data_IF_321602065395
#
_entry.id   IF_321602065395
#
_cell.length_a   1.000
_cell.length_b   1.000
_cell.length_c   1.000
_cell.angle_alpha   90.00
_cell.angle_beta   90.00
_cell.angle_gamma   90.00
#
_symmetry.space_group_name_H-M   'P 1'
#
loop_
_entity.id
_entity.type
_entity.pdbx_description
1 polymer ?
#
# COMPACT_ATOMS: atom_id res chain seq x y z
N UNK A 1 -18.68 -29.36 -5.44
CA UNK A 1 -18.01 -28.00 -4.55
C UNK A 1 -19.60 -27.22 -5.20
N UNK A 2 -20.12 -26.20 -4.63
CA UNK A 2 -20.88 -25.12 -4.67
C UNK A 2 -20.44 -24.00 -5.14
N UNK A 3 -20.91 -23.84 -6.46
CA UNK A 3 -20.44 -22.51 -7.14
C UNK A 3 -20.75 -21.11 -5.88
N UNK A 4 -19.95 -20.27 -6.18
CA UNK A 4 -19.71 -19.14 -5.75
C UNK A 4 -21.30 -18.24 -5.79
N UNK A 5 -21.62 -18.16 -5.00
CA UNK A 5 -22.60 -17.13 -4.69
C UNK A 5 -22.42 -15.29 -3.72
N UNK A 6 -23.72 -14.98 -3.99
CA UNK A 6 -23.31 -13.11 -3.28
C UNK A 6 -23.74 -13.91 -1.64
N UNK A 7 -22.73 -12.45 -1.17
CA UNK A 7 -22.80 -12.61 -0.16
C UNK A 7 -23.98 -12.51 0.82
N UNK A 8 -24.71 -12.78 2.16
CA UNK A 8 -25.60 -12.46 2.57
C UNK A 8 -26.12 -12.11 3.77
N UNK A 9 -24.69 -12.78 4.09
CA UNK A 9 -24.55 -11.90 5.79
C UNK A 9 -23.28 -11.06 5.89
N UNK A 10 -23.49 -10.25 6.41
CA UNK A 10 -22.45 -9.16 6.63
C UNK A 10 -21.50 -9.58 7.96
N UNK A 11 -22.24 -10.19 8.94
CA UNK A 11 -21.12 -10.15 10.18
C UNK A 11 -20.68 -11.35 10.24
N UNK A 12 -20.61 -12.58 9.18
CA UNK A 12 -20.39 -13.87 9.18
C UNK A 12 -18.93 -13.54 7.83
N UNK A 13 -19.46 -12.62 7.47
CA UNK A 13 -18.03 -12.42 5.96
C UNK A 13 -17.18 -11.61 6.54
N UNK A 14 -17.44 -10.69 7.02
CA UNK A 14 -16.86 -9.91 7.78
C UNK A 14 -15.41 -10.68 9.02
N UNK A 15 -16.18 -11.67 9.59
CA UNK A 15 -15.46 -12.22 10.85
C UNK A 15 -14.64 -12.98 10.21
N UNK A 16 -15.39 -13.40 8.87
CA UNK A 16 -14.06 -14.92 7.89
C UNK A 16 -13.26 -13.84 7.35
N UNK A 17 -13.12 -12.84 7.01
CA UNK A 17 -11.76 -11.69 6.19
C UNK A 17 -11.33 -11.31 7.23
N UNK A 18 -11.58 -10.86 8.66
CA UNK A 18 -10.41 -10.33 9.89
C UNK A 18 -10.12 -11.65 10.60
N UNK A 19 -10.40 -12.82 10.17
CA UNK A 19 -9.61 -14.51 10.47
C UNK A 19 -8.67 -14.59 9.63
N UNK A 20 -9.09 -13.90 8.26
CA UNK A 20 -7.60 -14.52 7.17
C UNK A 20 -6.84 -13.07 7.30
N UNK A 21 -7.24 -12.12 7.59
CA UNK A 21 -6.47 -10.66 7.78
C UNK A 21 -4.98 -11.40 8.83
N UNK A 22 -5.42 -12.12 9.51
CA UNK A 22 -4.95 -12.09 10.73
C UNK A 22 -3.39 -12.88 10.53
N UNK A 23 -3.34 -13.35 9.74
CA UNK A 23 -2.16 -14.21 8.95
C UNK A 23 -1.76 -13.94 8.05
N UNK A 24 -0.50 -13.47 7.80
CA UNK A 24 0.31 -13.01 6.46
C UNK A 24 0.17 -14.24 5.69
N UNK A 25 0.37 -15.56 5.74
CA UNK A 25 0.18 -16.26 4.92
C UNK A 25 -1.20 -16.53 4.18
N UNK A 26 -2.16 -15.40 4.64
CA UNK A 26 -3.67 -15.83 3.88
C UNK A 26 -4.02 -14.38 3.94
N UNK A 27 -3.54 -13.13 4.63
CA UNK A 27 -4.02 -11.94 4.35
C UNK A 27 -3.48 -11.76 2.68
N UNK A 28 -4.51 -10.26 2.75
CA UNK A 28 -4.51 -9.85 0.97
C UNK A 28 -4.01 -8.21 1.82
N UNK A 29 -3.51 -7.90 0.28
CA UNK A 29 -3.23 -6.14 0.50
C UNK A 29 -3.79 -5.45 0.77
N UNK A 30 -3.61 -4.04 1.49
CA UNK A 30 -4.80 -3.03 1.08
C UNK A 30 -6.10 -3.20 2.38
N UNK A 31 -5.86 -4.07 3.50
CA UNK A 31 -6.53 -4.53 4.33
C UNK A 31 -5.96 -4.38 5.47
N UNK A 32 -7.17 -3.69 6.69
CA UNK A 32 -6.37 -3.88 7.57
C UNK A 32 -6.18 -5.17 8.40
N UNK A 33 -5.06 -4.94 9.90
CA UNK A 33 -4.90 -6.37 10.64
C UNK A 33 -5.92 -6.64 11.57
N UNK A 34 -6.79 -5.69 11.70
CA UNK A 34 -7.82 -6.08 12.90
C UNK A 34 -9.21 -6.26 12.46
N UNK A 35 -10.11 -6.24 13.31
CA UNK A 35 -11.63 -6.08 12.55
C UNK A 35 -12.16 -4.44 12.56
N UNK A 36 -11.72 -3.06 13.17
CA UNK A 36 -12.09 -2.13 13.16
C UNK A 36 -11.07 -1.82 11.53
N UNK A 37 -10.16 -1.75 11.55
CA UNK A 37 -9.11 -1.65 10.55
C UNK A 37 -9.87 -2.40 9.06
N UNK A 38 -10.28 -3.54 8.94
CA UNK A 38 -10.77 -4.80 7.77
C UNK A 38 -12.13 -3.74 7.89
N UNK A 39 -12.97 -3.62 8.64
CA UNK A 39 -14.15 -2.44 7.87
C UNK A 39 -14.43 -1.59 8.20
N UNK A 40 -13.49 -0.70 8.31
CA UNK A 40 -13.24 0.86 7.77
C UNK A 40 -12.64 0.76 5.98
N UNK A 41 -11.56 -0.07 6.20
CA UNK A 41 -11.59 -0.35 4.77
C UNK A 41 -12.38 -0.80 3.72
N UNK A 42 -12.91 -1.52 4.14
CA UNK A 42 -13.99 -2.66 3.01
C UNK A 42 -15.35 -1.37 3.04
N UNK A 43 -15.92 0.00 4.00
CA UNK A 43 -16.53 0.60 3.63
C UNK A 43 -15.83 1.47 2.96
N UNK A 44 -14.79 1.83 2.96
CA UNK A 44 -13.89 2.76 1.71
C UNK A 44 -14.05 2.41 0.30
N UNK A 45 -14.18 1.26 -0.11
CA UNK A 45 -14.21 1.16 -1.12
C UNK A 45 -15.55 1.97 -1.87
N UNK A 46 -14.89 1.76 -3.14
CA UNK A 46 -15.56 2.20 -4.33
C UNK A 46 -17.22 1.82 -4.84
N UNK A 47 -17.08 0.26 -4.54
CA UNK A 47 -18.21 -0.25 -4.96
C UNK A 47 -18.45 -0.74 -3.33
N UNK A 48 -19.76 -0.68 -3.48
CA UNK A 48 -20.46 -1.42 -1.68
C UNK A 48 -20.01 -2.73 -1.68
N UNK A 49 -18.96 -3.28 -0.76
CA UNK A 49 -18.29 -4.30 -0.96
C UNK A 49 -19.25 -5.49 -0.60
N UNK A 50 -20.52 -5.79 -0.24
CA UNK A 50 -20.80 -7.11 -0.35
C UNK A 50 -21.79 -6.94 -1.68
N UNK A 51 -21.97 -6.12 -2.37
CA UNK A 51 -22.49 -6.35 -3.59
C UNK A 51 -21.43 -7.48 -4.36
N UNK A 52 -20.37 -6.80 -4.48
CA UNK A 52 -19.51 -7.57 -5.07
C UNK A 52 -18.85 -8.39 -4.28
N UNK A 53 -19.04 -8.92 -2.89
CA UNK A 53 -18.67 -10.43 -2.96
C UNK A 53 -19.08 -11.46 -2.88
N UNK A 54 -18.41 -12.45 -3.40
CA UNK A 54 -18.93 -13.69 -3.50
C UNK A 54 -18.76 -14.85 -2.57
N UNK A 55 -19.39 -15.53 -2.24
CA UNK A 55 -18.61 -16.78 -1.39
C UNK A 55 -18.84 -18.12 -1.56
N UNK A 56 -18.00 -19.05 -1.16
CA UNK A 56 -18.62 -20.59 -1.30
C UNK A 56 -18.51 -21.17 0.33
N UNK A 57 -19.41 -22.21 0.00
CA UNK A 57 -19.69 -22.85 1.28
C UNK A 57 -19.36 -24.69 1.43
N UNK A 58 -19.26 -24.81 2.36
CA UNK A 58 -19.51 -26.39 2.47
C UNK A 58 -19.99 -26.55 3.78
N UNK A 59 -21.30 -27.67 3.40
CA UNK A 59 -21.88 -28.00 4.72
C UNK A 59 -22.90 -26.72 5.37
N UNK A 60 -22.81 -25.52 5.27
CA UNK A 60 -23.57 -24.40 5.25
C UNK A 60 -22.12 -23.25 5.75
N UNK A 61 -20.68 -23.66 6.09
CA UNK A 61 -19.79 -23.29 6.43
C UNK A 61 -19.38 -22.19 5.30
N UNK A 62 -18.98 -21.48 5.90
CA UNK A 62 -17.99 -20.14 5.26
C UNK A 62 -16.60 -20.62 4.52
N UNK A 63 -16.32 -21.51 3.13
CA UNK A 63 -15.11 -22.07 2.79
C UNK A 63 -14.05 -20.96 1.98
N UNK A 64 -14.28 -20.18 1.50
CA UNK A 64 -14.10 -18.88 0.73
C UNK A 64 -14.99 -17.47 0.56
N UNK A 65 -14.21 -16.50 0.39
CA UNK A 65 -15.02 -15.39 0.24
C UNK A 65 -13.79 -14.68 -0.96
N UNK A 66 -14.23 -13.87 -1.58
CA UNK A 66 -13.45 -12.67 -2.70
C UNK A 66 -14.37 -11.35 -3.02
N UNK A 67 -14.09 -10.13 -3.13
CA UNK A 67 -14.79 -9.15 -3.70
C UNK A 67 -13.88 -8.33 -4.44
N UNK A 68 -14.07 -7.37 -5.34
CA UNK A 68 -13.83 -6.87 -6.19
C UNK A 68 -14.46 -5.60 -6.17
N UNK A 69 -13.37 -4.34 -6.79
CA UNK A 69 -13.65 -3.01 -6.65
C UNK A 69 -13.49 -2.59 -8.22
N UNK A 70 -13.51 -1.41 -8.74
CA UNK A 70 -12.86 -1.33 -10.34
C UNK A 70 -12.80 0.37 -10.44
N UNK A 71 -12.07 0.57 -11.15
CA UNK A 71 -12.29 1.76 -11.75
C UNK A 71 -12.26 2.08 -13.16
N UNK A 72 -13.17 2.35 -14.00
CA UNK A 72 -13.69 2.16 -15.07
C UNK A 72 -12.44 3.36 -15.73
N UNK A 73 -12.51 4.21 -15.75
CA UNK A 73 -11.25 4.92 -16.96
C UNK A 73 -10.51 4.72 -16.60
N UNK A 74 -9.65 4.11 -15.66
CA UNK A 74 -8.05 2.88 -15.82
C UNK A 74 -8.41 1.40 -16.31
N UNK A 75 -9.64 0.99 -16.38
CA UNK A 75 -10.06 0.52 -17.01
C UNK A 75 -9.37 -1.09 -16.24
N UNK A 76 -9.59 -1.16 -14.71
CA UNK A 76 -9.00 -2.06 -14.20
C UNK A 76 -9.38 -2.45 -12.77
N UNK A 77 -9.65 -3.55 -12.33
CA UNK A 77 -10.16 -3.86 -10.95
C UNK A 77 -9.28 -4.68 -10.41
N UNK A 78 -9.23 -4.57 -8.81
CA UNK A 78 -8.72 -4.86 -7.80
C UNK A 78 -9.52 -6.03 -7.24
N UNK A 79 -9.10 -6.86 -7.10
CA UNK A 79 -9.46 -8.48 -6.07
C UNK A 79 -8.85 -8.46 -4.74
N UNK A 80 -10.02 -8.15 -4.03
CA UNK A 80 -9.60 -8.72 -2.54
C UNK A 80 -10.09 -10.00 -1.99
N UNK A 81 -8.91 -10.67 -1.90
CA UNK A 81 -8.99 -12.56 -1.71
C UNK A 81 -8.48 -12.85 -3.05
N UNK A 82 -8.58 -13.94 -3.46
CA UNK A 82 -9.56 -15.18 -2.77
C UNK A 82 -8.86 -15.21 -1.14
N UNK A 83 -9.74 -15.46 -0.38
CA UNK A 83 -9.62 -15.94 0.98
C UNK A 83 -10.38 -17.42 0.67
N UNK A 84 -9.29 -18.48 1.24
CA UNK A 84 -10.26 -19.96 1.87
C UNK A 84 -8.60 -20.54 2.59
N UNK A 85 -9.24 -21.30 3.32
CA UNK A 85 -8.23 -22.20 4.41
C UNK A 85 -7.64 -22.67 3.16
N UNK A 86 -6.13 -23.49 3.35
CA UNK A 86 -4.88 -24.07 2.81
C UNK A 86 -5.90 -25.45 1.88
N UNK A 87 -6.61 -26.11 2.59
CA UNK A 87 -7.14 -27.28 2.42
C UNK A 87 -8.15 -27.05 0.86
N UNK A 88 -9.06 -26.12 1.29
CA UNK A 88 -9.86 -25.29 0.06
C UNK A 88 -9.62 -24.67 -1.12
N UNK A 89 -8.41 -24.15 -0.75
CA UNK A 89 -7.65 -22.52 -1.52
C UNK A 89 -7.93 -23.18 -3.32
N UNK A 90 -6.83 -24.28 -3.66
CA UNK A 90 -6.57 -25.14 -4.56
C UNK A 90 -8.25 -25.33 -5.36
N UNK A 91 -9.59 -25.50 -4.63
CA UNK A 91 -10.88 -26.11 -5.15
C UNK A 91 -11.43 -24.79 -5.51
N UNK A 92 -11.06 -23.48 -4.76
CA UNK A 92 -12.09 -22.45 -5.08
C UNK A 92 -11.99 -21.00 -5.43
N UNK A 93 -10.76 -20.74 -5.22
CA UNK A 93 -9.86 -19.58 -5.09
C UNK A 93 -9.91 -18.99 -7.20
N UNK A 94 -9.46 -19.92 -7.77
CA UNK A 94 -9.85 -19.84 -9.03
C UNK A 94 -11.40 -19.46 -9.52
N UNK A 95 -12.47 -20.60 -9.21
CA UNK A 95 -13.53 -20.17 -8.75
C UNK A 95 -14.54 -18.51 -8.87
N UNK A 96 -13.86 -18.23 -6.97
CA UNK A 96 -14.05 -17.36 -6.88
C UNK A 96 -13.61 -16.10 -7.42
N UNK A 97 -12.26 -16.07 -8.32
CA UNK A 97 -11.73 -14.67 -8.94
C UNK A 97 -12.58 -14.64 -9.72
N UNK A 98 -12.53 -15.75 -10.76
CA UNK A 98 -13.94 -15.11 -11.88
C UNK A 98 -15.21 -15.31 -11.75
N UNK A 99 -16.30 -15.32 -10.29
CA UNK A 99 -17.23 -15.17 -10.18
C UNK A 99 -17.31 -14.02 -9.83
N UNK A 100 -16.20 -13.33 -9.05
CA UNK A 100 -16.29 -11.62 -8.92
C UNK A 100 -15.65 -10.14 -9.88
N UNK A 101 -14.97 -10.88 -10.88
CA UNK A 101 -14.78 -10.30 -12.06
C UNK A 101 -15.83 -10.42 -13.17
N UNK A 102 -17.18 -11.60 -13.20
CA UNK A 102 -18.11 -11.60 -13.99
C UNK A 102 -18.99 -10.43 -13.77
N UNK A 103 -18.91 -9.68 -12.58
CA UNK A 103 -19.70 -8.92 -12.11
C UNK A 103 -19.16 -7.27 -13.01
N UNK A 104 -17.61 -7.11 -12.84
CA UNK A 104 -17.42 -6.03 -13.61
C UNK A 104 -18.06 -5.67 -14.84
N UNK A 105 -17.61 -4.27 -15.27
CA UNK A 105 -18.31 -4.03 -16.36
C UNK A 105 -16.88 -4.15 -17.63
N UNK A 106 -17.81 -4.39 -19.15
CA UNK A 106 -16.33 -5.13 -20.14
C UNK A 106 -15.68 -4.20 -20.55
N UNK A 107 -15.43 -2.89 -20.51
CA UNK A 107 -14.11 -2.09 -20.01
C UNK A 107 -12.85 -2.77 -19.30
N UNK A 108 -13.23 -3.47 -18.64
CA UNK A 108 -12.21 -3.49 -16.93
C UNK A 108 -11.68 -4.85 -18.43
N UNK A 109 -10.41 -4.45 -18.03
CA UNK A 109 -9.58 -5.63 -19.20
C UNK A 109 -8.48 -6.49 -18.27
N UNK A 110 -7.88 -5.36 -16.91
CA UNK A 110 -7.44 -5.77 -16.38
C UNK A 110 -7.70 -6.13 -14.67
N UNK A 111 -6.96 -7.60 -13.93
CA UNK A 111 -7.51 -7.65 -12.72
C UNK A 111 -6.14 -7.40 -12.03
N UNK A 112 -6.33 -7.45 -10.69
CA UNK A 112 -5.00 -7.57 -10.04
C UNK A 112 -5.36 -8.01 -8.35
N UNK A 113 -4.30 -9.09 -7.84
CA UNK A 113 -4.66 -8.79 -6.45
C UNK A 113 -3.40 -9.16 -5.99
N UNK A 114 -3.24 -8.54 -4.54
CA UNK A 114 -2.11 -8.55 -4.16
C UNK A 114 -1.37 -8.74 -2.48
N UNK A 115 -0.78 -9.56 -1.96
CA UNK A 115 -0.79 -9.83 -0.76
C UNK A 115 0.50 -10.43 -0.08
N UNK A 116 1.02 -10.42 1.26
CA UNK A 116 2.16 -10.63 1.72
C UNK A 116 2.50 -11.72 0.81
N UNK A 117 3.74 -12.12 1.01
CA UNK A 117 5.21 -12.67 -0.03
C UNK A 117 4.77 -13.84 1.00
N UNK A 118 4.38 -13.89 2.27
CA UNK A 118 3.73 -15.36 2.82
C UNK A 118 2.37 -15.80 2.41
N UNK A 119 1.89 -15.13 1.68
CA UNK A 119 0.69 -15.63 1.30
C UNK A 119 1.14 -16.76 0.03
N UNK A 120 1.68 -17.80 0.38
CA UNK A 120 1.97 -18.45 -1.10
C UNK A 120 1.37 -19.28 -2.28
N UNK A 121 0.30 -19.28 -1.29
CA UNK A 121 -1.25 -19.83 -2.23
C UNK A 121 -1.85 -18.78 -3.51
N UNK A 122 -2.18 -17.54 -2.72
CA UNK A 122 -2.04 -16.37 -3.85
C UNK A 122 -1.03 -16.14 -5.17
N UNK A 123 0.38 -16.45 -4.50
CA UNK A 123 1.27 -16.48 -4.95
C UNK A 123 1.66 -17.11 -6.26
N UNK A 124 0.98 -18.74 -6.23
CA UNK A 124 1.13 -20.28 -6.82
C UNK A 124 -0.56 -19.66 -8.07
N UNK A 125 -1.48 -18.79 -7.39
CA UNK A 125 -2.66 -18.70 -8.28
C UNK A 125 -2.19 -17.43 -9.25
N UNK A 126 -1.65 -16.37 -8.80
CA UNK A 126 -1.12 -15.78 -10.34
C UNK A 126 -0.02 -16.40 -11.32
N UNK A 127 0.75 -17.69 -10.27
CA UNK A 127 1.74 -18.06 -11.63
C UNK A 127 0.85 -19.07 -12.62
N UNK A 128 -0.14 -19.73 -11.88
CA UNK A 128 -1.16 -20.54 -12.66
C UNK A 128 -1.94 -20.08 -13.88
N UNK A 129 -2.44 -18.87 -13.33
CA UNK A 129 -3.31 -17.70 -14.48
C UNK A 129 -2.26 -17.72 -15.63
N UNK A 130 -0.85 -17.31 -15.14
CA UNK A 130 0.33 -16.76 -15.96
C UNK A 130 0.07 -15.24 -15.94
N UNK A 131 -0.27 -14.27 -14.76
CA UNK A 131 -0.15 -13.07 -14.47
C UNK A 131 1.30 -12.84 -14.14
N UNK A 132 1.29 -11.21 -14.30
CA UNK A 132 2.08 -10.65 -14.36
C UNK A 132 2.93 -10.10 -12.72
N UNK A 133 3.90 -11.05 -12.42
CA UNK A 133 4.20 -10.33 -11.00
C UNK A 133 4.76 -8.78 -11.05
N UNK A 134 3.94 -8.25 -10.16
CA UNK A 134 4.37 -6.89 -9.46
C UNK A 134 5.97 -6.84 -8.82
N UNK A 135 6.22 -5.62 -8.92
CA UNK A 135 7.37 -5.33 -8.17
C UNK A 135 7.20 -5.57 -6.60
N UNK A 136 7.87 -6.15 -5.83
CA UNK A 136 7.79 -6.19 -4.49
C UNK A 136 7.86 -4.99 -4.20
N UNK A 137 6.83 -4.53 -3.19
CA UNK A 137 6.78 -3.46 -2.13
C UNK A 137 6.76 -4.05 -0.42
N UNK A 138 8.42 -3.14 -0.13
CA UNK A 138 7.88 -3.02 1.44
C UNK A 138 7.52 -2.53 2.34
N UNK A 139 6.92 -2.55 3.24
CA UNK A 139 6.34 -1.42 4.15
C UNK A 139 7.38 -1.23 5.41
N UNK A 140 7.79 -0.29 5.87
CA UNK A 140 8.43 -0.06 6.95
C UNK A 140 8.20 0.88 8.15
N UNK A 141 7.81 0.69 9.31
CA UNK A 141 7.32 1.24 10.18
C UNK A 141 8.63 1.56 11.85
N UNK A 142 8.13 2.40 11.90
CA UNK A 142 8.68 2.64 13.64
C UNK A 142 7.81 3.67 14.66
N UNK A 143 8.17 3.15 16.01
CA UNK A 143 7.24 4.15 16.57
C UNK A 143 7.58 5.30 16.96
N UNK A 144 6.62 5.87 16.83
CA UNK A 144 6.39 7.57 17.02
C UNK A 144 7.78 8.31 18.06
N UNK A 145 7.90 7.98 18.88
CA UNK A 145 8.83 8.02 19.97
C UNK A 145 10.19 7.86 19.80
N UNK A 146 10.94 6.87 18.84
CA UNK A 146 11.75 6.55 18.32
C UNK A 146 11.91 7.80 17.47
N UNK A 147 11.50 8.42 16.80
CA UNK A 147 11.86 9.48 15.60
C UNK A 147 12.65 10.49 16.24
N UNK A 148 11.99 11.02 17.51
CA UNK A 148 12.73 12.03 18.18
C UNK A 148 14.48 11.75 18.23
N UNK A 149 14.81 11.04 18.26
CA UNK A 149 16.28 10.84 17.94
C UNK A 149 17.50 10.78 16.62
N UNK A 150 16.43 11.34 15.60
CA UNK A 150 16.67 11.22 14.22
C UNK A 150 17.87 12.15 14.04
N UNK A 151 18.82 12.91 13.10
CA UNK A 151 19.93 13.32 13.02
C UNK A 151 19.19 14.82 12.42
N UNK A 152 19.84 16.00 12.99
CA UNK A 152 19.24 17.19 12.37
C UNK A 152 20.23 17.52 11.47
N UNK A 153 20.07 17.78 10.05
CA UNK A 153 21.18 18.62 9.22
C UNK A 153 20.97 19.50 8.82
N UNK A 154 22.12 20.27 8.74
CA UNK A 154 21.81 21.90 8.24
C UNK A 154 21.13 21.74 7.03
N UNK A 155 20.29 23.09 6.31
CA UNK A 155 20.47 23.52 5.32
C UNK A 155 18.77 22.59 4.91
N UNK A 156 18.47 21.81 5.59
CA UNK A 156 16.90 21.49 5.41
C UNK A 156 16.14 22.47 6.03
N UNK A 157 15.02 22.61 5.36
CA UNK A 157 13.85 23.91 5.52
C UNK A 157 12.42 23.00 5.50
N UNK A 158 11.38 23.68 6.07
CA UNK A 158 9.95 23.80 5.04
C UNK A 158 10.11 23.90 3.71
N UNK A 159 9.14 23.14 2.54
CA UNK A 159 8.93 24.02 1.28
C UNK A 159 8.28 24.99 1.57
N UNK A 160 8.29 26.23 -0.18
CA UNK A 160 7.74 26.69 -0.11
C UNK A 160 6.67 26.93 -1.68
N UNK A 161 6.31 27.70 -1.60
CA UNK A 161 5.63 27.95 -2.72
C UNK A 161 6.58 28.35 -4.12
N UNK A 162 7.95 28.82 -3.67
CA UNK A 162 9.17 29.25 -4.19
C UNK A 162 9.71 28.00 -4.84
N UNK A 163 9.40 27.07 -4.26
CA UNK A 163 10.66 25.62 -4.37
C UNK A 163 9.87 24.94 -5.58
N UNK A 164 8.90 25.01 -5.99
CA UNK A 164 7.77 24.57 -6.80
C UNK A 164 8.70 23.86 -8.19
N UNK A 165 8.96 25.17 -8.99
CA UNK A 165 9.74 24.48 -9.94
C UNK A 165 11.12 23.55 -9.73
N UNK A 166 11.69 23.67 -8.73
CA UNK A 166 12.75 22.38 -8.06
C UNK A 166 12.27 21.58 -7.69
N UNK A 167 11.05 21.51 -7.47
CA UNK A 167 10.67 20.55 -6.55
C UNK A 167 9.86 19.28 -8.19
N UNK A 168 9.23 20.03 -9.16
CA UNK A 168 8.59 19.23 -10.09
C UNK A 168 10.26 18.87 -11.04
N UNK A 169 11.09 19.39 -10.82
CA UNK A 169 12.64 18.90 -11.70
C UNK A 169 12.86 17.61 -10.78
N UNK A 170 12.77 17.61 -10.04
CA UNK A 170 12.88 16.52 -8.72
C UNK A 170 12.17 15.37 -8.90
N UNK A 171 10.94 15.35 -8.38
CA UNK A 171 9.78 14.85 -8.67
C UNK A 171 9.14 13.91 -10.12
N UNK A 172 9.02 14.71 -10.55
CA UNK A 172 8.91 14.04 -11.98
C UNK A 172 9.61 13.16 -12.58
N UNK A 173 10.78 13.09 -12.75
CA UNK A 173 11.56 12.09 -13.60
C UNK A 173 11.58 10.99 -12.70
N UNK A 174 11.65 11.39 -10.98
CA UNK A 174 11.57 9.74 -9.75
C UNK A 174 10.65 9.13 -9.95
N UNK A 175 9.08 10.32 -10.21
CA UNK A 175 8.08 9.51 -9.73
C UNK A 175 7.10 9.74 -10.94
N UNK A 176 6.89 9.01 -12.28
CA UNK A 176 6.66 9.43 -13.27
C UNK A 176 4.90 8.83 -13.12
N UNK A 177 4.74 7.93 -12.18
CA UNK A 177 3.53 7.58 -11.95
C UNK A 177 3.03 7.98 -10.75
N UNK A 178 3.02 9.04 -10.09
CA UNK A 178 3.27 9.57 -8.50
C UNK A 178 1.51 9.86 -8.66
N UNK A 179 0.97 9.61 -7.66
CA UNK A 179 -0.49 9.69 -7.12
C UNK A 179 -0.58 11.25 -6.40
N UNK A 180 0.43 11.58 -6.39
CA UNK A 180 0.23 13.48 -6.44
C UNK A 180 1.29 14.15 -7.22
N UNK A 181 0.77 15.37 -7.68
CA UNK A 181 1.23 16.16 -8.53
C UNK A 181 2.30 17.04 -7.71
N UNK A 182 3.52 17.63 -8.64
CA UNK A 182 4.33 18.58 -7.51
C UNK A 182 3.64 19.98 -6.91
N UNK A 183 2.37 19.85 -7.49
CA UNK A 183 1.53 21.34 -6.66
C UNK A 183 0.93 20.76 -5.29
N UNK A 184 0.43 19.39 -5.59
CA UNK A 184 -0.45 19.04 -4.51
C UNK A 184 0.53 18.40 -3.61
N UNK A 185 2.03 18.07 -3.86
CA UNK A 185 2.81 18.33 -2.65
C UNK A 185 3.25 19.48 -1.62
N UNK A 186 3.02 20.59 -2.55
CA UNK A 186 3.26 21.86 -1.69
C UNK A 186 1.49 21.81 -1.11
N UNK A 187 0.44 21.95 -1.56
CA UNK A 187 -0.61 22.10 -1.20
C UNK A 187 -1.37 21.21 0.27
N UNK A 188 -1.17 19.93 0.12
CA UNK A 188 -2.26 18.91 0.83
C UNK A 188 -0.56 18.15 1.08
N UNK A 189 0.20 17.94 1.25
CA UNK A 189 1.22 17.49 2.50
C UNK A 189 2.49 18.23 2.77
N UNK A 190 2.65 17.67 3.76
CA UNK A 190 3.91 18.42 4.61
C UNK A 190 5.01 18.14 3.49
N UNK A 191 5.80 19.16 3.55
CA UNK A 191 6.89 19.04 2.51
C UNK A 191 8.25 19.75 3.04
N UNK A 192 9.72 18.99 3.01
CA UNK A 192 10.87 19.49 3.54
C UNK A 192 11.92 19.51 2.26
N UNK A 193 12.74 20.28 2.57
CA UNK A 193 13.35 20.40 1.30
C UNK A 193 15.01 20.67 2.23
N UNK A 194 15.93 20.41 0.55
CA UNK A 194 17.52 20.38 1.13
C UNK A 194 18.22 21.05 0.08
N UNK A 195 18.55 22.27 0.99
CA UNK A 195 19.34 23.31 0.22
C UNK A 195 20.96 23.53 0.32
N UNK A 196 21.26 23.48 -0.79
CA UNK A 196 22.84 23.32 -1.01
C UNK A 196 23.59 24.62 -2.03
N UNK A 197 23.97 25.28 -1.65
CA UNK A 197 24.82 26.69 -2.36
C UNK A 197 23.76 27.66 -2.75
N UNK A 198 22.19 27.80 -2.26
CA UNK A 198 21.40 28.44 -2.71
C UNK A 198 20.37 27.52 -3.99
N UNK A 199 20.42 26.40 -4.12
CA UNK A 199 19.50 25.26 -4.54
C UNK A 199 18.75 24.17 -4.19
N UNK A 200 17.66 23.81 -4.37
CA UNK A 200 17.12 22.89 -3.71
C UNK A 200 17.64 21.45 -4.51
N UNK A 201 18.17 20.41 -3.76
CA UNK A 201 18.90 19.35 -3.97
C UNK A 201 18.28 17.96 -3.44
N UNK A 202 17.24 18.29 -3.10
CA UNK A 202 16.39 16.66 -2.48
C UNK A 202 15.08 17.28 -1.70
N UNK A 203 14.22 16.66 -1.66
CA UNK A 203 13.27 17.16 -0.79
C UNK A 203 12.37 15.42 -0.34
N UNK A 204 12.16 15.51 0.96
CA UNK A 204 10.87 14.36 1.63
C UNK A 204 9.75 15.53 1.66
N UNK A 205 8.96 14.65 1.46
CA UNK A 205 7.33 14.51 1.37
C UNK A 205 6.53 13.95 2.08
N UNK A 206 5.64 13.67 2.73
CA UNK A 206 4.29 13.16 3.79
C UNK A 206 3.00 13.77 3.95
N UNK A 207 2.02 13.28 4.57
CA UNK A 207 1.63 13.40 5.46
C UNK A 207 0.76 12.68 6.74
N UNK A 208 -0.09 12.92 7.60
CA UNK A 208 -0.71 12.38 8.38
C UNK A 208 -2.04 11.97 8.43
N UNK A 209 -2.03 10.70 8.41
CA UNK A 209 -3.19 9.38 7.58
C UNK A 209 -4.20 9.37 8.88
N UNK A 210 -5.56 8.75 8.34
CA UNK A 210 -6.77 8.94 8.98
C UNK A 210 -6.99 8.74 10.43
N UNK A 211 -5.64 7.55 10.77
CA UNK A 211 -4.99 6.87 12.33
C UNK A 211 -4.45 7.44 13.01
N UNK A 212 -4.61 8.42 12.21
CA UNK A 212 -2.99 9.53 13.05
C UNK A 212 -1.80 9.33 12.55
N UNK A 213 -1.45 7.97 12.31
CA UNK A 213 -0.12 8.15 11.42
C UNK A 213 0.55 8.72 10.96
N UNK A 214 2.09 8.69 10.45
CA UNK A 214 2.33 9.83 10.10
C UNK A 214 2.90 8.59 8.98
N UNK A 215 3.10 9.67 8.01
CA UNK A 215 3.31 8.54 6.29
C UNK A 215 4.12 9.10 5.24
N UNK A 216 5.19 8.38 4.99
CA UNK A 216 6.50 9.42 4.26
C UNK A 216 6.06 8.79 2.74
N UNK A 217 5.26 9.70 1.77
CA UNK A 217 5.05 9.59 0.43
C UNK A 217 6.20 9.15 -0.77
N UNK A 218 6.71 10.48 -0.35
CA UNK A 218 7.78 10.63 -1.66
C UNK A 218 9.49 11.29 -1.38
N UNK A 219 10.86 10.30 -1.49
CA UNK A 219 12.01 11.55 -1.21
C UNK A 219 12.87 11.30 -2.15
N UNK A 220 13.14 12.03 -2.68
CA UNK A 220 14.04 12.01 -3.51
C UNK A 220 15.91 12.91 -3.47
N UNK A 221 17.07 12.95 -3.86
CA UNK A 221 17.82 13.58 -3.50
C UNK A 221 18.86 13.57 -5.11
N UNK A 222 19.14 14.78 -5.76
CA UNK A 222 19.91 14.65 -6.55
C UNK A 222 21.03 14.01 -6.56
N UNK A 223 21.32 13.48 -7.37
CA UNK A 223 22.34 12.32 -7.38
C UNK A 223 23.70 12.79 -7.53
N UNK A 224 23.88 14.26 -8.28
CA UNK A 224 25.31 14.51 -7.63
C UNK A 224 25.86 15.10 -6.11
N UNK A 225 24.43 14.88 -4.88
CA UNK A 225 24.40 15.23 -3.83
C UNK A 225 23.82 13.72 -2.88
N UNK A 226 24.02 12.62 -3.78
CA UNK A 226 23.83 11.68 -2.94
C UNK A 226 25.24 11.50 -1.83
N UNK A 227 25.25 10.39 -0.88
CA UNK A 227 25.91 9.81 -0.37
C UNK A 227 26.51 11.39 1.18
N UNK A 228 25.80 12.37 1.17
CA UNK A 228 26.35 13.42 2.41
C UNK A 228 25.15 13.27 3.37
N UNK A 229 24.64 12.33 3.64
CA UNK A 229 23.42 11.73 4.53
C UNK A 229 21.53 12.96 4.61
N UNK A 230 22.00 13.60 2.85
CA UNK A 230 20.70 14.48 3.18
C UNK A 230 19.76 13.86 2.93
N UNK A 231 18.91 12.61 2.64
CA UNK A 231 18.22 11.77 2.82
C UNK A 231 17.48 11.44 4.22
N UNK A 232 18.90 11.31 5.02
CA UNK A 232 18.41 10.94 6.43
C UNK A 232 17.83 11.99 7.05
N UNK A 233 18.52 13.23 6.94
CA UNK A 233 18.48 14.72 7.14
C UNK A 233 16.91 15.17 7.03
N UNK A 234 16.23 14.78 5.29
CA UNK A 234 14.97 15.16 4.68
C UNK A 234 13.92 14.39 5.54
N UNK A 235 14.06 12.81 5.98
CA UNK A 235 13.41 12.28 6.89
C UNK A 235 12.99 12.29 8.19
N UNK A 236 14.30 12.98 8.69
CA UNK A 236 14.49 13.44 10.19
C UNK A 236 13.32 14.71 10.61
N UNK A 237 13.58 15.41 9.63
CA UNK A 237 13.44 17.05 9.07
C UNK A 237 11.33 17.18 9.14
N UNK A 238 11.27 16.04 8.44
CA UNK A 238 9.36 15.41 7.79
C UNK A 238 9.28 15.27 9.29
N UNK A 239 9.79 13.77 9.58
CA UNK A 239 9.43 12.97 10.77
C UNK A 239 8.85 14.35 12.17
N UNK A 240 9.98 15.58 12.18
CA UNK A 240 9.43 15.93 13.52
C UNK A 240 8.45 17.30 12.87
N UNK A 241 7.98 17.36 11.53
CA UNK A 241 6.63 17.88 11.17
C UNK A 241 5.83 17.50 11.34
N UNK A 242 5.41 15.89 11.22
CA UNK A 242 4.34 14.68 11.31
C UNK A 242 4.16 14.22 11.97
N UNK A 243 4.93 13.93 13.12
CA UNK A 243 5.00 13.30 14.28
C UNK A 243 4.69 14.20 15.39
N UNK A 244 2.96 13.93 16.20
CA UNK A 244 2.39 14.44 17.24
C UNK A 244 2.81 13.82 18.42
N UNK A 245 3.78 14.55 19.51
CA UNK A 245 3.81 13.61 20.52
C UNK A 245 2.48 13.11 21.45
N UNK A 246 2.36 12.02 21.70
CA UNK A 246 0.99 11.44 22.34
C UNK A 246 -0.13 10.97 21.66
N UNK A 247 0.34 11.74 20.08
CA UNK A 247 -1.14 11.43 19.06
C UNK A 247 -0.43 10.79 18.43
N UNK A 248 0.57 10.92 17.47
CA UNK A 248 0.47 9.88 16.14
C UNK A 248 1.48 8.74 17.27
N UNK A 249 0.71 7.52 16.91
CA UNK A 249 1.80 6.19 16.94
C UNK A 249 2.80 5.70 16.34
N UNK A 250 2.59 6.24 14.87
CA UNK A 250 3.80 5.84 13.92
C UNK A 250 4.39 6.18 13.27
N UNK A 251 5.40 6.20 12.64
CA UNK A 251 5.67 6.57 11.53
C UNK A 251 6.11 5.41 10.14
N UNK A 252 5.60 5.69 9.18
CA UNK A 252 5.62 4.75 8.20
C UNK A 252 6.32 5.06 6.99
N UNK A 253 6.16 3.72 6.02
CA UNK A 253 6.30 4.40 4.30
C UNK A 253 6.02 3.16 3.61
N UNK A 254 6.18 3.14 1.97
CA UNK A 254 6.85 1.39 1.50
C UNK A 254 7.36 2.19 0.43
N UNK A 255 8.39 0.82 0.36
CA UNK A 255 9.34 1.18 -0.32
C UNK A 255 9.28 -0.26 -1.45
N UNK A 256 9.82 0.26 -2.91
CA UNK A 256 10.15 -0.85 -3.78
C UNK A 256 11.52 -1.69 -3.54
N UNK A 257 11.57 -2.62 -3.62
CA UNK A 257 12.07 -4.00 -2.92
C UNK A 257 14.02 -3.35 -4.03
N UNK A 258 14.15 -2.98 -5.27
CA UNK A 258 14.80 -2.51 -5.85
C UNK A 258 15.41 -1.18 -5.42
N UNK A 259 14.68 -0.43 -4.68
CA UNK A 259 15.44 0.72 -4.45
C UNK A 259 16.80 -0.02 -2.70
N UNK A 260 17.10 -0.40 -3.40
CA UNK A 260 18.35 -0.99 -1.51
C UNK A 260 18.97 -0.22 -1.00
N UNK A 261 19.81 1.23 -1.50
CA UNK A 261 19.77 2.80 -0.58
C UNK A 261 18.50 2.82 0.20
N UNK A 262 17.55 3.77 -0.34
CA UNK A 262 16.62 3.75 0.60
C UNK A 262 16.33 3.01 1.87
N UNK A 263 16.42 1.35 1.45
CA UNK A 263 16.53 0.42 2.26
C UNK A 263 16.92 0.31 3.20
N UNK A 264 18.26 0.60 2.90
CA UNK A 264 19.60 0.65 3.89
C UNK A 264 19.19 1.73 4.79
N UNK A 265 19.07 2.68 4.35
CA UNK A 265 18.75 4.41 4.92
C UNK A 265 17.63 3.97 5.78
N UNK A 266 16.62 3.08 5.58
CA UNK A 266 15.02 3.12 6.79
C UNK A 266 15.30 2.08 8.07
N UNK A 267 16.57 0.97 7.90
CA UNK A 267 16.65 0.30 8.69
C UNK A 267 17.74 0.88 9.23
N UNK A 268 19.37 1.28 9.06
CA UNK A 268 19.80 2.66 9.77
C UNK A 268 19.17 3.45 10.69
N UNK A 269 17.97 4.09 10.57
CA UNK A 269 17.28 4.68 10.82
C UNK A 269 16.86 4.07 11.92
N UNK A 270 16.84 2.77 12.35
CA UNK A 270 15.65 1.56 13.06
C UNK A 270 14.24 1.51 12.71
N UNK A 271 13.87 1.83 11.53
CA UNK A 271 12.71 1.64 11.26
C UNK A 271 12.61 -0.49 11.18
N UNK A 272 11.39 -0.78 10.97
CA UNK A 272 11.84 -2.19 10.80
C UNK A 272 10.46 -2.24 9.97
N UNK A 273 11.33 -3.68 8.73
CA UNK A 273 10.27 -3.76 7.76
C UNK A 273 8.84 -4.78 8.87
N UNK A 274 7.91 -4.35 8.05
CA UNK A 274 6.07 -4.56 9.21
C UNK A 274 6.08 -6.15 8.08
N UNK A 275 5.76 -5.52 6.38
CA UNK A 275 5.67 -6.84 5.77
C UNK A 275 5.86 -6.57 4.46
N UNK A 276 5.78 -7.22 3.75
CA UNK A 276 6.07 -7.32 2.16
C UNK A 276 5.16 -8.03 1.01
N UNK A 277 4.83 -7.20 0.15
CA UNK A 277 3.77 -6.70 -0.69
C UNK A 277 4.13 -7.54 -2.34
N UNK A 278 3.88 -8.27 -2.74
CA UNK A 278 3.92 -9.00 -4.09
C UNK A 278 1.85 -8.69 -4.91
N UNK A 279 1.44 -7.91 -6.02
CA UNK A 279 0.42 -8.47 -6.83
C UNK A 279 0.88 -8.75 -7.76
N UNK A 280 -0.12 -9.73 -8.45
CA UNK A 280 -0.12 -10.46 -9.77
C UNK A 280 -1.41 -9.09 -10.40
N UNK A 281 -1.16 -9.30 -11.99
CA UNK A 281 -2.03 -8.47 -12.31
C UNK A 281 -1.85 -9.26 -14.41
N UNK A 282 -3.17 -9.43 -14.37
CA UNK A 282 -3.42 -10.00 -16.64
C UNK A 282 -4.84 -10.23 -16.41
N UNK A 283 -5.34 -10.24 -17.10
CA UNK A 283 -6.41 -10.49 -17.65
C UNK A 283 -7.32 -11.77 -17.41
N UNK A 284 -8.48 -12.21 -17.43
CA UNK A 284 -8.92 -13.54 -16.92
C UNK A 284 -10.00 -13.35 -18.45
N UNK A 285 -9.55 -14.46 -19.43
CA UNK A 285 -9.99 -15.04 -21.16
C UNK A 285 -11.10 -15.71 -20.42
#
# INVERSE_FOLDING_TARGET
MSEPAAATDRAELLAFIVAQQASPATATAYLGEDAAGVEAELEGLDQAWLDTARVTRTDSALTGAALVEWDAEVGRAWVHGPWASAEHFEAVAEPLLRAVAAQCPASIAEFEFSSDLANTHLAALGERLGWRATAINHAYEIAADEVTHWPTVAGIRPATDADLAALASLHEPEFPEAYATTAQLLERHTTVVAERDGRVVGYASGQTQDDDAAYVDYMTVDATHRGQGLARGLVGALARLLVVPGRTPKLHLTVEDSRRPAIALYESLGMRRAFSLRGYRGSLG
#
